data_IF_999155472452
#
_entry.id   IF_999155472452
#
_cell.length_a   1.000
_cell.length_b   1.000
_cell.length_c   1.000
_cell.angle_alpha   90.00
_cell.angle_beta   90.00
_cell.angle_gamma   90.00
#
_symmetry.space_group_name_H-M   'P 1'
#
loop_
_entity.id
_entity.type
_entity.pdbx_description
1 polymer ?
#
# COMPACT_ATOMS: atom_id res chain seq x y z
N UNK A 1 -2.97 -12.16 -9.91
CA UNK A 1 -4.58 -11.80 -9.42
C UNK A 1 -5.38 -10.42 -9.58
N UNK A 2 -4.98 -9.56 -8.82
CA UNK A 2 -5.67 -8.24 -9.05
C UNK A 2 -4.90 -6.95 -10.12
N UNK A 3 -4.16 -7.64 -11.14
CA UNK A 3 -3.52 -6.81 -11.81
C UNK A 3 -4.69 -6.92 -12.91
N UNK A 4 -5.34 -5.65 -13.98
CA UNK A 4 -6.67 -6.22 -14.71
C UNK A 4 -5.95 -6.73 -15.85
N UNK A 5 -4.57 -6.53 -15.93
CA UNK A 5 -4.26 -7.11 -17.84
C UNK A 5 -3.92 -8.84 -17.85
N UNK A 6 -3.54 -9.55 -16.44
CA UNK A 6 -3.40 -10.97 -15.96
C UNK A 6 -4.11 -11.27 -15.39
N UNK A 7 -5.14 -10.89 -14.25
CA UNK A 7 -5.74 -11.68 -12.89
C UNK A 7 -5.44 -12.85 -13.05
N UNK A 8 -6.41 -13.96 -12.89
CA UNK A 8 -5.90 -15.22 -12.72
C UNK A 8 -5.42 -15.94 -14.21
N UNK A 9 -5.59 -15.61 -15.54
CA UNK A 9 -5.24 -16.48 -16.67
C UNK A 9 -3.89 -16.15 -16.67
N UNK A 10 -3.25 -14.73 -16.20
CA UNK A 10 -1.73 -15.28 -15.68
C UNK A 10 -0.72 -16.83 -15.32
N UNK A 11 -2.01 -17.17 -14.29
CA UNK A 11 -1.00 -18.21 -13.65
C UNK A 11 -1.28 -19.38 -14.66
N UNK A 12 -2.07 -19.47 -15.22
CA UNK A 12 -2.33 -20.73 -16.23
C UNK A 12 -1.28 -19.99 -17.41
N UNK A 13 -1.11 -19.18 -17.85
CA UNK A 13 0.15 -19.15 -19.00
C UNK A 13 1.33 -19.63 -18.38
N UNK A 14 1.91 -19.12 -17.18
CA UNK A 14 2.79 -19.49 -16.13
C UNK A 14 2.91 -20.99 -15.70
N UNK A 15 1.86 -21.78 -16.37
CA UNK A 15 1.84 -22.71 -16.06
C UNK A 15 2.10 -23.18 -14.20
N UNK A 16 1.36 -22.75 -13.81
CA UNK A 16 1.61 -23.15 -12.16
C UNK A 16 0.67 -23.83 -11.77
N UNK A 17 0.93 -24.69 -11.10
CA UNK A 17 0.14 -25.88 -10.59
C UNK A 17 -1.01 -25.77 -9.92
N UNK A 18 -2.37 -26.40 -10.20
CA UNK A 18 -3.74 -26.06 -10.20
C UNK A 18 -4.09 -25.73 -8.39
N UNK A 19 -3.00 -26.44 -7.49
CA UNK A 19 -3.38 -26.75 -6.30
C UNK A 19 -2.89 -24.88 -5.66
N UNK A 20 -1.60 -24.62 -6.84
CA UNK A 20 -1.69 -23.41 -6.27
C UNK A 20 -2.38 -22.15 -6.44
N UNK A 21 -2.58 -22.19 -7.26
CA UNK A 21 -3.81 -21.13 -8.60
C UNK A 21 -4.77 -21.36 -7.55
N UNK A 22 -5.57 -22.07 -7.01
CA UNK A 22 -6.85 -22.39 -5.86
C UNK A 22 -6.04 -21.61 -4.71
N UNK A 23 -4.84 -21.94 -4.37
CA UNK A 23 -4.98 -21.34 -3.03
C UNK A 23 -4.62 -19.44 -3.26
N UNK A 24 -4.11 -19.01 -3.92
CA UNK A 24 -3.95 -17.84 -4.52
C UNK A 24 -5.54 -17.45 -4.60
N UNK A 25 -6.34 -17.70 -4.94
CA UNK A 25 -7.75 -17.60 -5.17
C UNK A 25 -8.57 -17.40 -3.79
N UNK A 26 -8.33 -18.25 -2.94
CA UNK A 26 -8.68 -18.68 -1.75
C UNK A 26 -8.43 -17.62 -0.59
N UNK A 27 -6.72 -17.26 -0.64
CA UNK A 27 -6.01 -16.50 -0.20
C UNK A 27 -6.97 -15.03 -0.32
N UNK A 28 -6.87 -14.85 -1.59
CA UNK A 28 -7.18 -13.00 -1.87
C UNK A 28 -9.09 -13.31 -1.17
N UNK A 29 -9.94 -14.32 -1.89
CA UNK A 29 -11.32 -14.09 -1.33
C UNK A 29 -11.36 -14.16 -0.01
N UNK A 30 -10.31 -15.18 0.74
CA UNK A 30 -10.31 -14.80 2.50
C UNK A 30 -9.63 -13.43 2.79
N UNK A 31 -9.25 -12.63 2.38
CA UNK A 31 -8.54 -11.17 2.47
C UNK A 31 -10.17 -10.20 2.32
N UNK A 32 -10.37 -10.67 1.03
CA UNK A 32 -11.79 -9.79 1.00
C UNK A 32 -12.91 -9.70 1.71
N UNK A 33 -13.59 -11.10 1.93
CA UNK A 33 -14.52 -11.10 3.13
C UNK A 33 -14.08 -10.86 4.71
N UNK A 34 -12.93 -10.87 4.92
CA UNK A 34 -12.33 -10.61 6.16
C UNK A 34 -12.16 -9.12 6.60
N UNK A 35 -11.24 -8.60 5.48
CA UNK A 35 -11.39 -7.07 5.62
C UNK A 35 -11.55 -5.85 4.84
N UNK A 36 -12.36 -6.19 3.35
CA UNK A 36 -12.58 -5.33 2.77
C UNK A 36 -13.94 -4.90 2.24
N UNK A 37 -14.75 -6.63 2.09
CA UNK A 37 -16.45 -6.76 1.81
C UNK A 37 -17.27 -5.34 2.80
N UNK A 38 -18.07 -4.80 2.29
CA UNK A 38 -18.90 -3.51 2.78
C UNK A 38 -19.89 -4.72 3.45
N UNK A 39 -20.37 -3.99 4.91
CA UNK A 39 -21.31 -4.47 5.58
C UNK A 39 -22.72 -4.24 4.15
N UNK A 40 -23.40 -5.28 4.57
CA UNK A 40 -24.72 -5.33 4.26
C UNK A 40 -25.34 -3.84 4.54
N UNK A 41 -25.79 -3.02 3.98
CA UNK A 41 -26.75 -1.94 4.64
C UNK A 41 -28.24 -2.49 5.02
N UNK A 42 -28.74 -1.94 5.94
CA UNK A 42 -30.01 -2.16 6.13
C UNK A 42 -31.23 -2.25 5.10
N UNK A 43 -30.79 -1.32 4.29
CA UNK A 43 -31.66 -0.59 3.14
C UNK A 43 -31.77 -1.98 2.09
N UNK A 44 -30.61 -2.91 2.23
CA UNK A 44 -30.52 -3.86 0.99
C UNK A 44 -30.92 -5.17 1.44
N UNK A 45 -31.09 -5.66 2.53
CA UNK A 45 -31.62 -6.80 3.62
C UNK A 45 -32.70 -6.88 3.53
N UNK A 46 -33.59 -5.99 3.19
CA UNK A 46 -35.30 -6.69 3.02
C UNK A 46 -35.17 -6.82 1.59
N UNK A 47 -34.56 -6.26 0.29
CA UNK A 47 -34.80 -6.94 -0.70
C UNK A 47 -33.77 -7.57 -1.22
N UNK A 48 -33.01 -8.06 -0.17
CA UNK A 48 -32.06 -9.58 -0.57
C UNK A 48 -32.91 -11.15 0.12
N UNK A 49 -34.40 -10.93 0.73
CA UNK A 49 -35.40 -11.99 0.89
C UNK A 49 -35.77 -12.39 -0.17
N UNK A 50 -35.99 -11.65 -1.34
CA UNK A 50 -36.79 -11.87 -2.44
C UNK A 50 -35.61 -12.54 -3.82
N UNK A 51 -34.41 -12.23 -3.39
CA UNK A 51 -33.87 -12.84 -4.57
C UNK A 51 -32.60 -13.67 -4.65
N UNK A 52 -32.72 -14.70 -3.81
CA UNK A 52 -31.86 -16.02 -3.97
C UNK A 52 -31.59 -15.95 -5.43
N UNK A 53 -29.94 -16.17 -5.65
CA UNK A 53 -29.77 -16.65 -7.37
C UNK A 53 -29.64 -15.24 -7.82
N UNK A 54 -28.15 -14.85 -8.27
CA UNK A 54 -26.85 -13.87 -9.06
C UNK A 54 -26.31 -12.77 -8.67
N UNK A 55 -26.31 -12.83 -7.72
CA UNK A 55 -25.63 -11.10 -7.04
C UNK A 55 -24.57 -11.88 -7.19
N UNK A 56 -23.80 -12.11 -8.03
CA UNK A 56 -22.39 -12.71 -7.78
C UNK A 56 -21.13 -11.72 -7.13
N UNK A 57 -20.39 -12.41 -5.89
CA UNK A 57 -19.67 -11.42 -5.20
C UNK A 57 -18.90 -10.47 -6.34
N UNK A 58 -18.88 -9.31 -5.69
CA UNK A 58 -17.59 -8.01 -6.86
C UNK A 58 -16.57 -8.89 -7.52
N UNK A 59 -15.55 -8.93 -6.72
CA UNK A 59 -14.74 -9.62 -6.44
C UNK A 59 -14.40 -11.16 -7.52
N UNK A 60 -15.62 -12.15 -7.43
CA UNK A 60 -15.60 -13.12 -8.33
C UNK A 60 -15.83 -12.45 -9.40
N UNK A 61 -17.15 -11.86 -9.74
CA UNK A 61 -17.24 -11.09 -11.31
C UNK A 61 -16.01 -10.33 -11.70
N UNK A 62 -15.43 -9.31 -10.71
CA UNK A 62 -13.81 -8.97 -11.67
C UNK A 62 -12.64 -9.93 -11.99
N UNK A 63 -12.73 -10.90 -11.27
CA UNK A 63 -12.05 -12.19 -11.92
C UNK A 63 -12.43 -13.10 -12.58
N UNK A 64 -13.66 -12.98 -13.35
CA UNK A 64 -14.37 -13.80 -14.64
C UNK A 64 -14.64 -12.32 -15.52
N UNK A 65 -14.28 -11.23 -15.65
CA UNK A 65 -14.54 -10.43 -16.68
C UNK A 65 -13.16 -10.24 -17.61
N UNK A 66 -13.33 -10.45 -18.57
CA UNK A 66 -12.06 -10.61 -19.47
C UNK A 66 -11.02 -9.50 -18.95
N UNK A 67 -9.60 -9.74 -19.36
CA UNK A 67 -8.63 -8.97 -19.06
C UNK A 67 -8.67 -7.77 -19.96
N UNK A 68 -7.50 -6.55 -19.10
CA UNK A 68 -7.53 -5.25 -19.80
C UNK A 68 -6.51 -5.76 -20.65
N UNK A 69 -6.49 -5.23 -21.65
CA UNK A 69 -5.35 -5.35 -23.02
C UNK A 69 -5.01 -3.89 -23.18
N UNK A 70 -3.70 -3.47 -22.81
CA UNK A 70 -2.90 -1.76 -22.86
C UNK A 70 -3.21 -1.24 -21.91
N UNK A 71 -3.05 -1.86 -20.48
CA UNK A 71 -2.74 -1.13 -19.23
C UNK A 71 -1.48 -0.75 -18.47
N UNK A 72 -0.86 0.44 -19.27
CA UNK A 72 0.49 0.96 -18.84
C UNK A 72 0.49 1.11 -17.17
N UNK A 73 -0.67 1.49 -16.41
CA UNK A 73 -0.66 1.89 -15.24
C UNK A 73 -1.78 1.00 -14.56
N UNK A 74 -1.92 0.05 -13.93
CA UNK A 74 -2.49 -0.41 -13.08
C UNK A 74 -2.78 0.23 -11.60
N UNK A 75 -1.70 0.80 -10.95
CA UNK A 75 -2.24 1.42 -9.83
C UNK A 75 -3.09 2.56 -10.10
N UNK A 76 -2.78 3.81 -11.30
CA UNK A 76 -3.56 4.52 -12.06
C UNK A 76 -4.94 4.60 -12.41
N UNK A 77 -5.16 2.95 -12.22
CA UNK A 77 -6.87 2.21 -13.08
C UNK A 77 -7.32 2.25 -11.86
N UNK A 78 -6.87 1.40 -10.54
CA UNK A 78 -7.14 1.25 -9.23
C UNK A 78 -8.11 2.21 -8.51
N UNK A 79 -6.56 3.83 -8.83
CA UNK A 79 -6.80 4.35 -7.79
C UNK A 79 -8.17 5.48 -8.53
N UNK A 80 -8.10 5.51 -10.00
CA UNK A 80 -9.86 6.08 -10.35
C UNK A 80 -10.83 5.33 -9.60
N UNK A 81 -10.71 4.40 -9.98
CA UNK A 81 -12.38 3.37 -9.45
C UNK A 81 -12.66 3.81 -7.16
N UNK A 82 -11.17 4.43 -6.51
CA UNK A 82 -12.05 4.87 -5.10
C UNK A 82 -12.77 5.58 -4.81
N UNK A 83 -13.29 5.00 -4.04
CA UNK A 83 -14.41 5.87 -3.61
C UNK A 83 -13.89 7.71 -3.21
N UNK A 84 -14.33 8.83 -3.24
CA UNK A 84 -13.86 10.41 -2.81
C UNK A 84 -14.16 9.89 -1.36
N UNK A 85 -12.55 10.47 -0.51
CA UNK A 85 -12.37 11.09 0.52
C UNK A 85 -12.39 12.32 1.09
N UNK A 86 -12.95 12.81 2.50
CA UNK A 86 -13.25 14.15 2.57
C UNK A 86 -11.42 14.36 3.03
N UNK A 87 -11.12 15.52 2.85
CA UNK A 87 -10.26 16.46 3.74
C UNK A 87 -9.71 15.71 4.87
N UNK A 88 -10.32 14.52 5.69
CA UNK A 88 -9.28 14.09 6.52
C UNK A 88 -8.87 12.84 6.12
N UNK A 89 -8.87 12.42 4.70
CA UNK A 89 -8.90 10.61 4.48
C UNK A 89 -9.98 9.79 4.90
N UNK A 90 -11.19 10.18 5.30
CA UNK A 90 -12.17 9.51 5.50
C UNK A 90 -13.26 9.20 4.52
N UNK A 91 -13.16 7.95 4.07
CA UNK A 91 -14.00 7.76 3.23
C UNK A 91 -15.82 7.91 3.66
N UNK A 92 -16.65 8.69 2.81
CA UNK A 92 -17.61 9.29 3.25
C UNK A 92 -18.44 8.20 3.11
N UNK A 93 -18.34 7.15 1.77
CA UNK A 93 -19.40 6.01 1.71
C UNK A 93 -18.54 5.21 1.68
N UNK A 94 -18.13 3.58 1.59
CA UNK A 94 -17.52 2.62 0.97
C UNK A 94 -18.76 1.45 -0.19
N UNK A 95 -18.33 2.46 -1.34
CA UNK A 95 -19.31 0.81 -2.39
C UNK A 95 -18.33 0.09 -2.17
N UNK A 96 -18.76 -1.04 -2.64
CA UNK A 96 -18.09 -2.59 -3.04
C UNK A 96 -17.31 -2.33 -4.50
N UNK A 97 -17.70 -1.08 -5.40
CA UNK A 97 -16.24 -1.16 -5.67
C UNK A 97 -15.60 -0.35 -5.45
N UNK A 98 -14.82 0.68 -4.65
CA UNK A 98 -14.50 1.40 -4.12
C UNK A 98 -13.46 0.25 -3.08
N UNK A 99 -14.40 -0.36 -2.30
CA UNK A 99 -13.35 -1.46 -1.87
C UNK A 99 -12.94 -2.59 -2.55
N UNK A 100 -13.10 -2.98 -3.74
CA UNK A 100 -12.30 -3.64 -4.49
C UNK A 100 -10.78 -2.84 -5.41
N UNK A 101 -11.63 -1.60 -5.55
CA UNK A 101 -10.11 -0.94 -5.84
C UNK A 101 -8.97 -0.85 -4.33
N UNK A 102 -9.68 -0.65 -3.20
CA UNK A 102 -8.72 -0.35 -1.88
C UNK A 102 -8.04 -1.68 -1.73
N UNK A 103 -8.55 -3.19 -2.03
CA UNK A 103 -7.58 -4.34 -2.19
C UNK A 103 -6.97 -4.55 -3.21
N UNK A 104 -7.21 -3.66 -3.98
CA UNK A 104 -6.12 -4.04 -5.31
C UNK A 104 -4.97 -3.20 -5.66
N UNK A 105 -5.17 -1.61 -4.76
CA UNK A 105 -4.06 -1.47 -4.30
C UNK A 105 -3.17 -1.48 -3.79
N UNK A 106 -3.68 -1.89 -1.87
CA UNK A 106 -3.08 -2.98 -0.99
C UNK A 106 -2.24 -4.07 -2.21
N UNK A 107 -2.91 -4.90 -2.33
CA UNK A 107 -1.77 -6.14 -3.15
C UNK A 107 -1.11 -5.35 -3.91
N UNK A 108 -0.98 -4.59 -4.77
CA UNK A 108 -0.31 -4.04 -6.46
C UNK A 108 0.66 -3.07 -5.18
N UNK A 109 0.94 -2.82 -4.32
CA UNK A 109 1.72 -1.56 -3.67
C UNK A 109 2.40 -2.00 -2.61
N UNK A 110 1.87 -3.70 -2.23
CA UNK A 110 3.10 -4.94 -1.59
C UNK A 110 4.59 -4.84 -2.38
N UNK A 111 5.37 -4.62 -1.58
CA UNK A 111 6.56 -4.80 -2.72
C UNK A 111 6.73 -6.47 -2.50
N UNK A 112 7.42 -6.94 -3.72
CA UNK A 112 7.42 -8.43 -3.88
C UNK A 112 8.71 -9.19 -2.82
N UNK A 113 9.35 -8.09 -2.48
CA UNK A 113 10.80 -8.87 -1.79
C UNK A 113 10.96 -8.24 -0.31
N UNK A 114 11.61 -8.60 0.13
CA UNK A 114 12.45 -7.66 1.37
C UNK A 114 13.54 -7.15 0.96
N UNK A 115 13.84 -7.19 0.14
CA UNK A 115 15.01 -6.10 -0.76
C UNK A 115 15.12 -4.54 0.03
N UNK A 116 14.25 -3.90 -0.08
CA UNK A 116 14.05 -2.75 -0.04
C UNK A 116 14.60 -2.63 1.53
N UNK A 117 13.72 -3.45 2.62
CA UNK A 117 14.30 -3.31 4.01
C UNK A 117 15.22 -4.00 4.12
N UNK A 118 16.03 -4.75 3.30
CA UNK A 118 17.17 -4.81 3.49
C UNK A 118 18.48 -4.05 3.51
N UNK A 119 17.74 -3.55 2.01
CA UNK A 119 19.17 -2.00 1.66
C UNK A 119 18.58 -1.24 2.74
N UNK A 120 17.55 -0.81 3.29
CA UNK A 120 17.41 -0.01 4.58
C UNK A 120 18.14 0.04 5.41
N UNK A 121 18.14 -1.41 6.05
CA UNK A 121 19.41 -1.67 6.97
C UNK A 121 20.44 -1.96 6.90
N UNK A 122 21.11 -2.40 5.93
CA UNK A 122 22.53 -2.40 5.01
C UNK A 122 22.96 -0.67 5.11
N UNK A 123 22.16 0.27 4.96
CA UNK A 123 22.58 1.76 4.79
C UNK A 123 22.24 2.44 6.42
N UNK A 124 21.38 1.85 7.22
CA UNK A 124 21.70 1.96 8.12
C UNK A 124 22.70 1.28 9.40
N UNK A 125 22.82 0.56 9.04
CA UNK A 125 24.22 -0.26 9.45
C UNK A 125 25.65 0.62 9.67
N UNK A 126 25.92 1.45 8.79
CA UNK A 126 26.97 2.24 8.73
C UNK A 126 26.55 3.25 10.18
N UNK A 127 25.54 3.97 10.70
CA UNK A 127 25.31 4.21 11.93
C UNK A 127 25.28 3.80 12.81
N UNK A 128 24.88 2.52 13.05
CA UNK A 128 24.83 1.58 14.10
C UNK A 128 26.01 0.91 14.80
N UNK A 129 26.63 0.06 13.29
CA UNK A 129 27.71 -0.32 13.73
C UNK A 129 29.23 0.06 13.50
N UNK A 130 29.78 0.43 12.15
CA UNK A 130 30.51 0.94 11.78
C UNK A 130 31.17 2.01 12.18
N UNK A 131 30.45 3.51 12.82
CA UNK A 131 31.24 4.34 13.27
C UNK A 131 31.08 5.29 14.71
N UNK A 132 29.75 4.01 15.59
CA UNK A 132 29.35 3.61 16.75
C UNK A 132 29.43 4.89 17.53
N UNK A 133 28.29 5.87 16.48
CA UNK A 133 27.89 7.43 17.26
C UNK A 133 27.21 6.33 18.08
N UNK A 134 27.20 7.26 19.67
CA UNK A 134 26.08 6.68 20.71
C UNK A 134 24.91 7.87 20.29
N UNK A 135 24.28 7.47 19.61
CA UNK A 135 22.75 7.81 19.20
C UNK A 135 21.76 6.95 19.63
N UNK A 136 20.83 7.51 19.83
CA UNK A 136 20.13 6.72 20.73
C UNK A 136 19.32 5.89 19.28
N UNK A 137 18.14 4.50 19.69
CA UNK A 137 17.85 4.28 18.72
C UNK A 137 16.45 5.36 17.92
N UNK A 138 15.82 5.79 18.29
CA UNK A 138 15.10 7.02 17.81
C UNK A 138 15.96 8.07 17.47
N UNK A 139 16.73 8.60 17.39
CA UNK A 139 17.63 9.23 16.33
C UNK A 139 18.08 8.69 15.30
N UNK A 140 18.09 7.51 15.71
CA UNK A 140 18.43 6.55 14.05
C UNK A 140 17.62 6.27 13.06
N UNK A 141 16.08 5.75 14.05
CA UNK A 141 15.11 5.61 13.26
C UNK A 141 15.06 6.77 12.26
N UNK A 142 14.77 8.05 13.27
CA UNK A 142 14.42 9.03 12.17
C UNK A 142 15.22 9.52 11.24
N UNK A 143 16.87 9.41 11.55
CA UNK A 143 17.57 9.89 10.58
C UNK A 143 17.69 8.56 9.01
N UNK A 144 16.91 7.49 9.59
CA UNK A 144 16.94 6.69 8.39
C UNK A 144 15.93 7.05 7.38
N UNK A 145 14.63 7.15 8.02
CA UNK A 145 13.16 7.63 7.48
C UNK A 145 13.70 8.95 6.99
N UNK A 146 14.35 10.11 7.40
CA UNK A 146 14.84 11.10 6.83
C UNK A 146 15.20 11.28 5.96
N UNK A 147 16.28 9.95 5.71
CA UNK A 147 17.04 9.86 4.54
C UNK A 147 16.35 9.29 3.14
N UNK A 148 15.17 8.30 3.79
CA UNK A 148 14.66 7.75 2.61
C UNK A 148 13.48 9.02 1.60
N UNK A 149 12.79 9.78 2.54
CA UNK A 149 12.33 10.97 2.28
C UNK A 149 12.74 12.03 1.60
N UNK A 150 14.09 12.52 1.53
CA UNK A 150 15.03 13.07 0.58
C UNK A 150 15.11 12.81 -0.65
N UNK A 151 14.97 11.84 -0.50
CA UNK A 151 14.92 10.59 -1.80
C UNK A 151 14.21 11.17 -3.04
N UNK A 152 13.13 11.47 -2.38
CA UNK A 152 11.79 11.61 -3.24
C UNK A 152 11.25 13.32 -3.23
N UNK A 153 11.57 13.83 -4.95
CA UNK A 153 11.30 14.84 -4.56
C UNK A 153 9.87 15.67 -4.15
N UNK A 154 9.32 16.33 -3.71
CA UNK A 154 8.45 17.23 -2.62
C UNK A 154 8.31 16.58 -1.49
N UNK A 155 8.70 15.55 -1.20
CA UNK A 155 8.11 14.98 0.13
C UNK A 155 9.01 15.71 1.46
N UNK A 156 10.32 16.51 0.98
CA UNK A 156 10.75 16.93 2.12
C UNK A 156 11.21 18.35 1.25
N UNK A 157 11.11 19.62 1.68
CA UNK A 157 11.78 20.56 1.24
C UNK A 157 13.12 20.79 1.40
N UNK A 158 14.14 20.62 0.48
CA UNK A 158 15.84 20.39 0.97
C UNK A 158 16.33 22.22 1.25
N UNK A 159 15.91 23.36 1.30
CA UNK A 159 15.48 24.81 1.03
C UNK A 159 16.04 25.08 2.55
N UNK A 160 14.51 24.30 2.97
CA UNK A 160 13.70 24.50 4.26
C UNK A 160 14.97 23.90 5.59
N UNK A 161 15.13 22.55 5.09
CA UNK A 161 15.88 21.92 5.66
C UNK A 161 17.75 22.59 5.69
N UNK A 162 18.38 22.79 4.69
CA UNK A 162 19.30 23.45 4.46
C UNK A 162 19.56 24.50 5.58
N UNK A 163 18.31 26.03 5.45
CA UNK A 163 18.18 26.75 6.58
C UNK A 163 18.13 26.33 7.88
N UNK A 164 17.42 25.54 8.00
CA UNK A 164 17.33 25.29 9.48
C UNK A 164 18.83 24.49 9.83
N UNK A 165 19.76 23.34 9.47
CA UNK A 165 21.03 23.30 9.76
C UNK A 165 21.59 24.18 9.91
N UNK A 166 22.05 25.36 8.94
CA UNK A 166 22.75 26.70 8.93
C UNK A 166 22.45 27.52 10.21
N UNK A 167 21.00 27.33 10.60
CA UNK A 167 20.53 28.42 11.40
C UNK A 167 21.09 27.78 12.76
N UNK A 168 20.94 25.79 12.85
CA UNK A 168 21.62 25.66 13.96
C UNK A 168 22.82 25.85 14.36
N UNK A 169 24.03 25.64 13.22
CA UNK A 169 25.19 25.65 13.03
C UNK A 169 25.76 27.27 14.40
N UNK A 170 24.54 28.25 14.09
CA UNK A 170 25.31 29.97 14.14
C UNK A 170 24.89 29.91 15.91
N UNK A 171 24.35 29.03 16.15
CA UNK A 171 23.76 28.93 17.61
C UNK A 171 24.96 29.20 18.20
N UNK A 172 25.21 30.32 19.79
CA UNK A 172 26.38 30.24 20.72
C UNK A 172 26.30 28.73 21.27
N UNK A 173 27.55 28.56 21.24
CA UNK A 173 27.60 26.98 21.85
C UNK A 173 27.93 27.30 23.47
N UNK A 174 26.34 27.26 23.54
CA UNK A 174 26.36 27.06 25.18
C UNK A 174 27.17 25.90 26.09
N UNK A 175 28.55 26.20 26.51
CA UNK A 175 29.02 25.33 27.08
C UNK A 175 28.71 24.45 27.86
N UNK A 176 28.71 22.77 27.67
CA UNK A 176 26.99 21.98 28.47
C UNK A 176 27.91 22.53 29.73
N UNK A 177 27.20 23.35 30.44
CA UNK A 177 27.26 23.11 32.41
C UNK A 177 27.08 20.86 32.66
N UNK A 178 27.95 20.91 32.52
CA UNK A 178 28.20 19.74 33.62
C UNK A 178 28.27 19.37 34.76
#
# INVERSE_FOLDING_TARGET
VMHPSFKMEYFHDQKWEPEWIECCFKIVCGIWNKHYKPAPSPINAEAHKRHRNNDGDLLEKYLCDPIIEDLDNPLHYWTSLLDPCDQSGKVSSATPKGALAQIALDFLSMPATSTDVEQLFSHGGLNMTKWHHNLSTESTIAQTVLNSWIKYPGLVDNDELTEFFNNKSKRPNNGGKR
#
